data_IF_433236723033
#
_entry.id   IF_433236723033
#
_cell.length_a   1.000
_cell.length_b   1.000
_cell.length_c   1.000
_cell.angle_alpha   90.00
_cell.angle_beta   90.00
_cell.angle_gamma   90.00
#
_symmetry.space_group_name_H-M   'P 1'
#
loop_
_entity.id
_entity.type
_entity.pdbx_description
1 polymer ?
#
# COMPACT_ATOMS: atom_id res chain seq x y z
N UNK A 1 -17.14 13.17 -1.46
CA UNK A 1 -16.14 12.81 -1.48
C UNK A 1 -15.49 11.50 -0.11
N UNK A 2 -15.77 9.80 -0.08
CA UNK A 2 -14.85 9.30 0.76
C UNK A 2 -13.58 9.09 0.65
N UNK A 3 -13.08 9.53 2.00
CA UNK A 3 -11.97 9.52 2.46
C UNK A 3 -11.77 8.07 3.42
N UNK A 4 -11.40 7.36 2.58
CA UNK A 4 -11.22 5.76 2.66
C UNK A 4 -9.80 4.95 2.40
N UNK A 5 -9.75 4.78 3.50
CA UNK A 5 -7.82 4.20 3.79
C UNK A 5 -7.42 4.01 5.06
N UNK A 6 -6.18 3.27 5.37
CA UNK A 6 -5.08 3.76 6.34
C UNK A 6 -4.69 5.14 6.03
N UNK A 7 -4.51 6.68 7.16
CA UNK A 7 -3.92 7.75 6.39
C UNK A 7 -2.35 7.79 5.81
N UNK A 8 -1.85 6.79 6.60
CA UNK A 8 -0.11 6.73 6.02
C UNK A 8 -0.15 6.81 4.49
N UNK A 9 -1.03 6.32 4.39
CA UNK A 9 -1.01 5.24 2.90
C UNK A 9 -1.47 6.34 1.55
N UNK A 10 -2.12 7.40 2.15
CA UNK A 10 -2.60 8.28 1.04
C UNK A 10 -1.79 9.04 0.38
N UNK A 11 -1.98 9.55 -0.82
CA UNK A 11 -0.74 9.96 -1.76
C UNK A 11 -1.61 11.38 -1.55
N UNK A 12 -0.40 12.78 -1.74
CA UNK A 12 -0.68 14.02 -1.78
C UNK A 12 -1.99 14.20 -2.42
N UNK A 13 -2.38 14.42 -3.28
CA UNK A 13 -3.49 15.19 -4.69
C UNK A 13 -4.94 14.15 -3.98
N UNK A 14 -4.77 13.10 -3.03
CA UNK A 14 -5.92 12.65 -2.20
C UNK A 14 -6.41 13.46 -1.10
N UNK A 15 -5.24 13.96 -0.64
CA UNK A 15 -5.20 14.61 0.96
C UNK A 15 -6.12 16.12 0.36
N UNK A 16 -5.13 16.52 -0.57
CA UNK A 16 -5.40 17.78 -1.16
C UNK A 16 -7.33 17.94 -1.78
N UNK A 17 -7.81 16.91 -1.59
CA UNK A 17 -8.87 16.92 -2.51
C UNK A 17 -8.39 17.29 -4.07
N UNK A 18 -7.69 16.62 -5.05
CA UNK A 18 -7.11 16.96 -6.58
C UNK A 18 -7.44 15.42 -7.08
N UNK A 19 -8.79 15.69 -8.29
CA UNK A 19 -8.86 14.86 -9.07
C UNK A 19 -7.57 13.93 -8.88
N UNK A 20 -7.88 12.68 -8.62
CA UNK A 20 -6.80 11.94 -8.88
C UNK A 20 -7.11 10.30 -9.85
N UNK A 21 -5.77 9.51 -10.20
CA UNK A 21 -6.49 8.61 -11.02
C UNK A 21 -4.77 7.32 -10.56
N UNK A 22 -4.90 6.13 -11.80
CA UNK A 22 -4.22 5.22 -10.67
C UNK A 22 -2.63 5.08 -10.36
N UNK A 23 -2.51 6.66 -10.60
CA UNK A 23 -0.87 7.64 -9.99
C UNK A 23 -0.97 7.09 -8.41
N UNK A 24 -1.77 7.30 -7.48
CA UNK A 24 -2.42 6.99 -6.22
C UNK A 24 -2.03 5.79 -5.62
N UNK A 25 -1.84 4.22 -6.25
CA UNK A 25 -2.02 3.04 -6.41
C UNK A 25 -0.41 2.66 -6.05
N UNK A 26 0.38 3.75 -7.31
CA UNK A 26 1.87 3.93 -7.33
C UNK A 26 2.56 4.35 -5.91
N UNK A 27 1.52 5.37 -5.44
CA UNK A 27 2.57 6.34 -4.01
C UNK A 27 2.35 5.24 -2.92
N UNK A 28 0.73 4.49 -2.95
CA UNK A 28 1.07 3.52 -1.99
C UNK A 28 1.70 2.25 -1.40
N UNK A 29 1.98 1.99 -3.11
CA UNK A 29 3.05 0.81 -3.27
C UNK A 29 4.58 1.26 -2.88
N UNK A 30 5.10 2.68 -3.22
CA UNK A 30 6.51 3.23 -2.67
C UNK A 30 6.27 3.58 -0.83
N UNK A 31 4.94 3.60 -0.11
CA UNK A 31 4.86 3.78 1.01
C UNK A 31 4.85 2.03 1.70
N UNK A 32 4.17 1.25 0.50
CA UNK A 32 4.31 -0.07 1.76
C UNK A 32 5.80 -0.86 1.20
N UNK A 33 6.50 -0.99 0.32
CA UNK A 33 7.80 -1.25 -0.08
C UNK A 33 8.88 -0.27 0.87
N UNK A 34 8.82 0.69 1.74
CA UNK A 34 9.32 1.46 2.41
C UNK A 34 9.12 0.69 3.83
N UNK A 35 7.70 0.79 4.31
CA UNK A 35 7.37 -0.27 5.26
C UNK A 35 7.67 -1.41 5.68
N UNK A 36 7.48 -2.36 4.37
CA UNK A 36 7.96 -4.25 4.51
C UNK A 36 9.49 -3.90 4.74
N UNK A 37 10.10 -3.25 4.74
CA UNK A 37 12.15 -3.25 5.08
C UNK A 37 12.36 -2.38 5.77
N UNK A 38 12.05 -1.14 6.07
CA UNK A 38 12.31 -0.28 7.37
C UNK A 38 11.08 -1.06 9.02
N UNK A 39 10.35 -1.66 8.61
CA UNK A 39 9.01 -2.00 9.17
C UNK A 39 8.21 -0.93 10.46
N UNK A 40 8.80 0.60 9.64
CA UNK A 40 7.51 1.43 9.88
C UNK A 40 7.12 2.36 8.83
N UNK A 41 6.03 2.95 8.28
CA UNK A 41 5.65 3.49 7.49
C UNK A 41 6.82 5.49 7.20
N UNK A 42 7.18 5.47 6.50
CA UNK A 42 7.75 6.85 5.91
C UNK A 42 7.07 8.15 6.99
N UNK A 43 5.88 7.80 6.79
CA UNK A 43 5.28 9.13 7.52
C UNK A 43 4.90 9.00 8.86
N UNK A 44 5.00 7.75 9.29
CA UNK A 44 4.40 7.46 10.79
C UNK A 44 4.76 8.70 11.31
N UNK A 45 3.74 9.67 12.06
CA UNK A 45 3.91 10.91 13.12
C UNK A 45 4.55 10.06 14.46
N UNK A 46 5.23 10.17 15.22
CA UNK A 46 5.48 9.55 16.56
C UNK A 46 4.45 10.40 17.47
N UNK A 47 3.78 11.65 17.40
CA UNK A 47 3.15 12.53 17.95
C UNK A 47 1.27 12.22 17.47
N UNK A 48 0.91 11.02 16.84
CA UNK A 48 -0.75 10.66 16.63
C UNK A 48 -0.96 12.50 16.14
N UNK A 49 -0.86 13.33 15.88
CA UNK A 49 -1.44 13.93 14.86
C UNK A 49 -2.09 14.05 13.89
N UNK A 50 -2.78 13.59 12.94
CA UNK A 50 -3.35 13.49 11.64
C UNK A 50 -2.88 14.48 10.50
N UNK A 51 -3.00 15.84 11.01
CA UNK A 51 -2.91 17.17 10.33
C UNK A 51 -1.05 17.34 10.23
N UNK A 52 0.01 16.57 11.41
CA UNK A 52 1.44 17.03 10.82
C UNK A 52 1.94 16.17 9.75
N UNK A 53 0.86 14.48 9.47
CA UNK A 53 1.14 13.65 9.14
C UNK A 53 0.82 14.15 7.67
N UNK A 54 -0.37 14.58 7.39
CA UNK A 54 -0.82 15.19 5.48
C UNK A 54 0.20 16.15 5.57
N UNK A 55 0.12 16.91 6.45
CA UNK A 55 1.48 18.17 5.94
C UNK A 55 2.72 17.41 5.71
N UNK A 56 3.66 16.92 6.12
CA UNK A 56 4.55 15.88 6.08
C UNK A 56 4.59 14.83 4.57
N UNK A 57 3.20 14.27 4.50
CA UNK A 57 2.83 13.63 3.24
C UNK A 57 2.54 14.83 1.80
N UNK A 58 2.18 15.79 2.27
CA UNK A 58 2.19 17.02 1.06
C UNK A 58 3.98 17.36 0.65
N UNK A 59 4.29 17.61 1.75
CA UNK A 59 5.60 18.00 1.64
C UNK A 59 6.46 17.31 0.91
N UNK A 60 5.85 15.65 0.83
CA UNK A 60 7.17 14.61 0.51
C UNK A 60 8.11 14.70 1.29
N UNK A 61 8.26 15.40 2.58
CA UNK A 61 9.51 15.19 3.21
C UNK A 61 9.79 13.61 3.95
N UNK A 62 10.30 13.04 3.89
CA UNK A 62 10.49 11.54 5.05
C UNK A 62 12.05 11.75 5.12
N UNK A 63 12.76 10.90 6.04
CA UNK A 63 13.72 10.49 6.37
C UNK A 63 14.04 9.27 5.65
N UNK A 64 15.02 9.23 4.61
CA UNK A 64 15.32 7.48 3.79
C UNK A 64 16.49 7.02 5.24
N UNK A 65 16.50 5.99 5.42
CA UNK A 65 17.06 5.05 5.94
C UNK A 65 18.78 5.17 5.40
N UNK A 66 19.79 4.46 6.08
CA UNK A 66 21.57 4.71 5.23
C UNK A 66 21.27 3.17 5.09
N UNK A 67 20.39 2.01 5.52
CA UNK A 67 20.75 1.54 5.57
C UNK A 67 20.06 0.64 4.19
N UNK A 68 19.15 1.41 3.97
CA UNK A 68 18.62 0.89 2.34
C UNK A 68 19.80 1.19 1.14
N UNK A 69 19.74 0.38 0.50
CA UNK A 69 20.83 0.00 -1.03
C UNK A 69 20.47 1.16 -1.88
N UNK A 70 21.33 1.78 -2.31
CA UNK A 70 21.06 2.98 -3.62
C UNK A 70 20.06 2.80 -4.67
N UNK A 71 19.74 1.46 -5.17
CA UNK A 71 18.88 1.49 -5.91
C UNK A 71 17.77 1.53 -4.94
N UNK A 72 17.53 0.57 -3.54
CA UNK A 72 16.28 1.06 -2.68
C UNK A 72 15.42 2.73 -2.63
N UNK A 73 16.64 3.48 -2.65
CA UNK A 73 16.33 4.72 -2.08
C UNK A 73 15.81 4.94 -3.66
N UNK A 74 16.77 5.24 -4.66
CA UNK A 74 16.03 5.88 -5.84
C UNK A 74 14.94 5.23 -6.27
N UNK A 75 14.65 4.47 -6.12
CA UNK A 75 12.95 3.45 -6.49
C UNK A 75 11.91 4.19 -5.47
N UNK A 76 12.11 4.38 -4.38
CA UNK A 76 11.27 4.96 -3.21
C UNK A 76 11.24 6.14 -3.49
N UNK A 77 12.15 6.98 -3.64
CA UNK A 77 12.07 8.15 -3.96
C UNK A 77 11.04 8.93 -5.75
N UNK A 78 10.97 7.60 -6.46
CA UNK A 78 10.42 7.79 -7.59
C UNK A 78 8.68 7.31 -7.38
N UNK A 79 8.59 6.49 -6.48
CA UNK A 79 7.13 6.20 -6.07
C UNK A 79 6.81 7.29 -5.59
N UNK A 80 7.88 7.65 -3.78
CA UNK A 80 7.31 9.00 -3.47
C UNK A 80 7.12 10.38 -3.96
N UNK A 81 6.72 10.26 -5.06
CA UNK A 81 7.01 11.69 -5.65
C UNK A 81 6.01 12.57 -5.98
N UNK A 82 5.49 13.39 -5.13
CA UNK A 82 4.51 14.57 -4.72
C UNK A 82 4.05 15.17 -6.16
N UNK A 83 5.08 15.47 -7.24
CA UNK A 83 4.63 15.80 -8.43
C UNK A 83 3.93 14.29 -9.40
N UNK A 84 3.07 14.30 -9.45
CA UNK A 84 2.15 13.07 -10.21
C UNK A 84 2.96 12.82 -11.65
N UNK A 85 3.14 14.05 -12.11
CA UNK A 85 3.70 13.47 -13.98
C UNK A 85 5.25 13.51 -13.92
N UNK A 86 5.88 13.37 -12.74
CA UNK A 86 6.95 12.44 -12.34
C UNK A 86 7.02 11.58 -11.44
N UNK A 87 5.98 11.31 -10.95
CA UNK A 87 6.15 9.98 -10.29
C UNK A 87 6.21 8.28 -11.25
N UNK A 88 6.76 7.37 -10.75
CA UNK A 88 7.05 6.37 -11.31
C UNK A 88 6.14 5.50 -11.39
N UNK A 89 5.84 5.35 -12.70
CA UNK A 89 4.22 3.95 -12.50
C UNK A 89 3.46 4.88 -13.40
N UNK A 90 3.48 6.00 -13.29
CA UNK A 90 2.46 7.21 -13.74
C UNK A 90 3.17 8.08 -14.99
N UNK A 91 4.55 8.09 -15.38
CA UNK A 91 4.90 8.24 -16.80
C UNK A 91 5.24 7.58 -18.18
N UNK A 92 5.09 8.10 -19.33
CA UNK A 92 5.31 7.36 -20.13
C UNK A 92 5.35 5.52 -20.31
N UNK A 93 6.06 5.24 -19.71
CA UNK A 93 5.95 3.96 -19.67
C UNK A 93 5.40 3.36 -18.46
N UNK A 94 5.04 3.71 -17.94
CA UNK A 94 3.69 3.21 -17.00
C UNK A 94 4.32 2.44 -16.00
N UNK A 95 3.65 1.34 -15.20
CA UNK A 95 4.40 0.17 -14.80
C UNK A 95 5.29 -0.43 -15.28
N UNK A 96 5.84 -0.46 -16.59
CA UNK A 96 7.14 -0.79 -17.18
C UNK A 96 8.23 -0.08 -16.45
N UNK A 97 8.67 0.96 -16.38
CA UNK A 97 9.75 1.85 -15.83
C UNK A 97 9.81 0.99 -14.27
N UNK A 98 8.64 0.93 -13.50
CA UNK A 98 8.69 0.10 -12.18
C UNK A 98 9.47 -1.60 -12.31
N UNK A 99 9.12 -1.78 -12.99
CA UNK A 99 9.54 -3.31 -13.49
C UNK A 99 11.22 -3.87 -14.16
N UNK A 100 10.98 -2.83 -14.63
CA UNK A 100 12.88 -2.45 -15.00
C UNK A 100 13.62 -2.11 -14.43
N UNK A 101 13.23 -1.29 -13.32
CA UNK A 101 14.08 -0.46 -12.01
C UNK A 101 14.96 -1.80 -11.30
N UNK A 102 16.07 -1.19 -11.54
CA UNK A 102 17.24 -2.05 -11.17
C UNK A 102 17.01 -2.73 -9.74
N UNK A 103 16.32 -2.05 -8.88
CA UNK A 103 16.05 -2.98 -7.88
C UNK A 103 15.28 -4.18 -7.79
N UNK A 104 14.50 -3.78 -8.94
CA UNK A 104 13.67 -5.12 -9.61
C UNK A 104 14.24 -6.19 -10.18
N UNK A 105 16.10 -6.01 -10.69
CA UNK A 105 16.71 -6.85 -11.83
C UNK A 105 16.34 -8.07 -11.53
N UNK A 106 16.68 -9.01 -10.34
CA UNK A 106 16.79 -10.37 -10.28
C UNK A 106 15.07 -11.02 -10.17
N UNK A 107 13.89 -10.57 -10.20
CA UNK A 107 12.95 -10.88 -10.69
C UNK A 107 12.11 -10.79 -12.08
N UNK A 108 12.51 -12.19 -11.94
CA UNK A 108 11.99 -13.09 -12.99
C UNK A 108 10.15 -12.89 -12.80
N UNK A 109 9.39 -11.67 -13.60
CA UNK A 109 8.38 -11.34 -13.76
C UNK A 109 7.45 -12.59 -14.18
N UNK A 110 7.74 -13.10 -15.18
CA UNK A 110 6.90 -14.34 -15.94
C UNK A 110 6.85 -15.57 -15.00
N UNK A 111 7.97 -15.86 -14.47
CA UNK A 111 7.94 -17.16 -13.25
C UNK A 111 7.17 -16.91 -11.81
N UNK A 112 7.08 -15.16 -11.42
CA UNK A 112 6.30 -14.25 -10.44
C UNK A 112 4.82 -14.63 -10.90
N UNK A 113 4.35 -14.19 -11.85
CA UNK A 113 2.82 -14.24 -12.41
C UNK A 113 2.75 -15.58 -12.15
N UNK A 114 3.47 -16.95 -12.58
CA UNK A 114 2.92 -18.24 -12.96
C UNK A 114 3.01 -18.84 -11.63
N UNK A 115 3.53 -18.34 -10.70
CA UNK A 115 3.23 -18.78 -9.21
C UNK A 115 4.91 -20.07 -9.03
N UNK A 116 5.65 -19.75 -9.82
CA UNK A 116 7.03 -20.68 -9.90
C UNK A 116 7.90 -20.27 -9.49
N UNK A 117 8.24 -19.03 -8.65
CA UNK A 117 9.44 -18.74 -7.80
C UNK A 117 9.10 -19.11 -6.49
N UNK A 118 9.91 -19.65 -5.63
CA UNK A 118 9.66 -20.22 -4.50
C UNK A 118 9.62 -18.76 -3.62
N UNK A 119 8.81 -19.18 -2.88
CA UNK A 119 8.51 -17.90 -1.14
C UNK A 119 9.39 -17.98 -0.58
N UNK A 120 10.14 -16.78 0.30
CA UNK A 120 10.85 -16.79 0.97
C UNK A 120 10.19 -17.58 2.11
N UNK A 121 8.91 -17.21 2.68
CA UNK A 121 8.71 -17.76 3.69
C UNK A 121 7.38 -18.59 2.95
N UNK A 122 7.57 -20.31 4.05
CA UNK A 122 5.96 -20.95 4.03
C UNK A 122 6.01 -20.77 5.18
N UNK A 123 4.50 -20.54 5.17
CA UNK A 123 3.87 -20.07 6.46
C UNK A 123 3.72 -21.85 7.26
N UNK A 124 4.31 -22.26 8.21
CA UNK A 124 3.42 -23.66 8.67
C UNK A 124 2.22 -23.54 9.05
N UNK A 125 1.43 -25.03 8.60
CA UNK A 125 -0.35 -24.88 8.92
C UNK A 125 -0.45 -26.43 9.23
N UNK A 126 -1.32 -26.57 9.91
CA UNK A 126 -1.64 -27.67 10.42
C UNK A 126 -2.27 -28.20 10.11
N UNK A 127 -3.13 -28.02 9.25
CA UNK A 127 -4.76 -28.62 8.04
C UNK A 127 -5.08 -26.91 7.60
N UNK A 128 -6.15 -26.75 6.56
CA UNK A 128 -6.90 -26.06 5.97
C UNK A 128 -7.68 -24.97 6.86
N UNK A 129 -7.73 -25.83 8.00
CA UNK A 129 -9.11 -24.77 9.00
C UNK A 129 -8.01 -24.07 10.41
N UNK A 130 -6.47 -24.11 9.50
CA UNK A 130 -5.58 -23.84 11.10
C UNK A 130 -5.84 -22.50 10.99
N UNK A 131 -6.32 -21.42 11.61
CA UNK A 131 -6.11 -19.88 12.36
C UNK A 131 -5.47 -19.17 12.96
N UNK A 132 -4.22 -20.08 13.13
CA UNK A 132 -3.02 -20.10 14.36
C UNK A 132 -2.47 -18.51 14.37
N UNK A 133 -2.48 -18.23 12.58
CA UNK A 133 -1.82 -17.05 12.57
C UNK A 133 -2.55 -15.84 11.98
N UNK A 134 -3.93 -16.11 12.70
CA UNK A 134 -4.78 -14.59 12.99
C UNK A 134 -4.94 -14.23 14.07
N UNK A 135 -5.29 -13.09 14.73
CA UNK A 135 -5.48 -12.61 15.87
C UNK A 135 -6.62 -12.92 16.22
N UNK A 136 -6.83 -13.53 17.54
CA UNK A 136 -8.22 -13.92 18.01
C UNK A 136 -9.17 -12.82 18.76
N UNK A 137 -10.40 -13.19 17.94
CA UNK A 137 -11.48 -11.74 17.60
C UNK A 137 -12.39 -12.73 19.00
N UNK A 138 -13.12 -11.56 19.72
CA UNK A 138 -14.36 -11.93 20.74
C UNK A 138 -15.69 -12.96 19.12
N UNK A 139 -16.01 -13.57 20.07
CA UNK A 139 -17.26 -14.37 18.91
C UNK A 139 -18.19 -13.75 19.00
N UNK A 140 -18.88 -12.88 18.13
CA UNK A 140 -20.11 -12.10 18.12
C UNK A 140 -21.29 -13.01 17.73
N UNK A 141 -22.57 -12.59 18.61
CA UNK A 141 -23.53 -13.31 17.79
C UNK A 141 -23.95 -12.49 16.69
N UNK A 142 -24.34 -13.65 15.58
CA UNK A 142 -24.44 -12.81 14.13
C UNK A 142 -26.46 -12.74 13.92
N UNK A 143 -26.90 -11.89 14.53
CA UNK A 143 -28.64 -11.70 14.77
C UNK A 143 -29.01 -11.36 13.55
N UNK A 144 -29.77 -12.35 13.50
CA UNK A 144 -30.80 -12.39 11.86
C UNK A 144 -32.02 -11.65 11.98
N UNK A 145 -32.12 -10.30 11.20
CA UNK A 145 -33.61 -9.66 11.61
C UNK A 145 -34.39 -10.46 10.78
N UNK A 146 -35.70 -10.38 11.58
CA UNK A 146 -36.83 -11.43 10.91
C UNK A 146 -37.67 -10.38 9.77
N UNK A 147 -37.35 -9.12 9.48
CA UNK A 147 -37.67 -8.55 8.31
C UNK A 147 -36.23 -7.87 7.30
N UNK A 148 -36.34 -7.79 6.26
CA UNK A 148 -35.04 -7.33 5.19
C UNK A 148 -35.12 -5.75 5.63
N UNK A 149 -34.04 -5.17 6.05
CA UNK A 149 -33.81 -3.89 6.51
C UNK A 149 -33.45 -2.81 5.25
N UNK A 150 -33.31 -3.48 4.13
CA UNK A 150 -32.34 -2.57 3.95
C UNK A 150 -32.32 -3.26 1.67
N UNK A 151 -33.89 -4.32 1.70
CA UNK A 151 -33.97 -4.46 -0.14
C UNK A 151 -34.12 -3.69 -0.61
N UNK A 152 -33.98 -2.39 -0.56
CA UNK A 152 -34.18 -1.28 -1.68
C UNK A 152 -32.79 -0.62 -1.98
N UNK A 153 -32.02 -0.84 -1.03
CA UNK A 153 -30.58 0.01 -0.86
C UNK A 153 -29.38 -1.31 -1.16
N UNK A 154 -29.97 -2.79 -1.38
CA UNK A 154 -28.87 -3.83 -1.89
C UNK A 154 -29.30 -4.46 -2.80
N UNK A 155 -30.89 -4.30 -3.83
CA UNK A 155 -31.51 -4.62 -4.50
C UNK A 155 -30.52 -5.30 -5.99
N UNK A 156 -29.41 -4.55 -6.13
CA UNK A 156 -28.56 -4.68 -7.26
C UNK A 156 -27.22 -5.38 -6.87
N UNK A 157 -27.22 -5.98 -5.08
CA UNK A 157 -25.93 -6.82 -4.59
C UNK A 157 -26.05 -7.89 -5.10
#
# INVERSE_FOLDING_TARGET
>A
MSLCGTPEYLAPEIIQSIPYGESVDWWSFGVLIYELINGTSPFHAFNKDPMTMFETICSGEFKMPNEFSGHLQDLIRGLLQVDVTKRLGHMKNGSRAIKEHIWFQDIDWHCMLNQTIDPPMIPNLKDPLDCSHFGKSPQMALPRSRTDQFAKQFEEF
#
